data_IF_541895554276
#
_entry.id   IF_541895554276
#
_cell.length_a   1.000
_cell.length_b   1.000
_cell.length_c   1.000
_cell.angle_alpha   90.00
_cell.angle_beta   90.00
_cell.angle_gamma   90.00
#
_symmetry.space_group_name_H-M   'P 1'
#
loop_
_entity.id
_entity.type
_entity.pdbx_description
1 polymer ?
#
# COMPACT_ATOMS: atom_id res chain seq x y z
N UNK A 1 -7.25 26.23 -4.53
CA UNK A 1 -5.68 25.72 -4.05
C UNK A 1 -6.25 24.68 -3.06
N UNK A 2 -6.50 25.00 -1.75
CA UNK A 2 -6.66 24.32 -0.60
C UNK A 2 -7.36 22.84 -0.95
N UNK A 3 -8.24 22.44 -1.60
CA UNK A 3 -8.96 21.28 -1.77
C UNK A 3 -7.95 20.21 -2.66
N UNK A 4 -6.96 20.64 -3.79
CA UNK A 4 -5.79 19.97 -4.54
C UNK A 4 -4.85 19.32 -3.95
N UNK A 5 -4.44 20.42 -2.31
CA UNK A 5 -3.53 20.27 -1.87
C UNK A 5 -3.85 18.80 -0.59
N UNK A 6 -5.14 19.08 -0.08
CA UNK A 6 -5.72 17.70 0.44
C UNK A 6 -5.65 16.92 -0.60
N UNK A 7 -5.81 16.33 -1.92
CA UNK A 7 -5.94 15.72 -2.30
C UNK A 7 -4.61 14.64 -2.34
N UNK A 8 -3.58 15.64 -2.84
CA UNK A 8 -2.25 15.15 -3.01
C UNK A 8 -1.86 14.68 -1.83
N UNK A 9 -1.97 15.05 -0.34
CA UNK A 9 -2.18 14.74 0.70
C UNK A 9 -2.37 13.17 0.97
N UNK A 10 -3.71 12.80 0.85
CA UNK A 10 -4.27 11.68 0.75
C UNK A 10 -3.82 10.59 -0.02
N UNK A 11 -3.37 10.78 -0.98
CA UNK A 11 -2.67 10.03 -2.03
C UNK A 11 -1.42 9.62 -1.48
N UNK A 12 -0.59 10.86 -1.05
CA UNK A 12 0.71 10.22 -0.29
C UNK A 12 0.84 9.59 0.45
N UNK A 13 -0.41 9.83 1.91
CA UNK A 13 -0.43 9.04 3.06
C UNK A 13 -1.44 7.71 2.36
N UNK A 14 -2.37 7.33 1.81
CA UNK A 14 -2.36 6.02 1.10
C UNK A 14 -1.43 5.37 0.76
N UNK A 15 -0.35 6.35 -0.10
CA UNK A 15 0.73 5.28 -0.55
C UNK A 15 1.45 4.19 0.03
N UNK A 16 2.25 5.55 1.47
CA UNK A 16 2.91 5.38 2.25
C UNK A 16 1.91 3.76 2.94
N UNK A 17 0.75 4.12 3.42
CA UNK A 17 0.21 2.99 3.99
C UNK A 17 0.05 1.73 3.31
N UNK A 18 -0.08 1.67 1.72
CA UNK A 18 0.24 0.73 0.92
C UNK A 18 1.00 0.04 0.91
N UNK A 19 2.30 1.01 1.56
CA UNK A 19 3.66 0.36 1.19
C UNK A 19 4.27 -0.50 2.44
N UNK A 20 3.81 -0.15 3.64
CA UNK A 20 4.05 -0.64 5.21
C UNK A 20 2.71 -1.71 5.18
N UNK A 21 1.98 -2.11 4.02
CA UNK A 21 1.10 -2.97 4.61
C UNK A 21 1.77 -4.13 3.60
N UNK A 22 2.04 -4.06 2.51
CA UNK A 22 3.18 -5.09 1.66
C UNK A 22 4.22 -5.40 2.35
N UNK A 23 4.96 -4.42 3.08
CA UNK A 23 5.99 -5.31 3.99
C UNK A 23 5.96 -5.93 4.87
N UNK A 24 4.38 -5.65 6.17
CA UNK A 24 4.32 -6.07 7.02
C UNK A 24 3.52 -7.64 6.15
N UNK A 25 3.10 -8.10 5.40
CA UNK A 25 2.75 -8.79 4.41
C UNK A 25 3.69 -9.73 3.79
N UNK A 26 4.41 -9.16 3.42
CA UNK A 26 5.84 -9.98 3.15
C UNK A 26 6.55 -10.53 4.43
N UNK A 27 6.53 -10.02 5.33
CA UNK A 27 6.93 -10.37 6.38
C UNK A 27 6.17 -11.34 7.39
N UNK A 28 4.86 -11.49 7.44
CA UNK A 28 4.09 -12.59 7.60
C UNK A 28 4.44 -13.60 6.75
N UNK A 29 4.58 -13.87 5.71
CA UNK A 29 4.72 -14.55 4.62
C UNK A 29 6.11 -15.57 4.72
N UNK A 30 6.85 -14.32 5.09
CA UNK A 30 8.77 -14.89 5.38
C UNK A 30 8.53 -15.88 6.48
N UNK A 31 7.84 -15.56 8.06
CA UNK A 31 7.55 -15.88 9.07
C UNK A 31 6.90 -17.78 8.81
N UNK A 32 5.74 -17.25 7.89
CA UNK A 32 4.76 -18.82 7.78
C UNK A 32 5.80 -19.55 6.85
N UNK A 33 6.66 -19.39 5.65
CA UNK A 33 7.27 -20.30 5.26
C UNK A 33 8.64 -20.60 6.14
N UNK A 34 8.92 -19.88 6.86
CA UNK A 34 9.86 -20.16 8.41
C UNK A 34 9.51 -21.35 9.02
N UNK A 35 8.35 -21.50 9.55
CA UNK A 35 7.70 -22.21 10.20
C UNK A 35 7.65 -24.05 8.83
N UNK A 36 7.05 -23.24 7.63
CA UNK A 36 6.61 -24.64 7.06
C UNK A 36 7.96 -25.48 6.24
N UNK A 37 9.19 -24.27 6.19
CA UNK A 37 10.36 -25.29 5.43
C UNK A 37 11.36 -25.05 6.23
N UNK A 38 11.54 -24.67 7.00
CA UNK A 38 12.75 -24.07 8.02
C UNK A 38 13.98 -23.37 7.32
N UNK A 39 13.32 -22.63 6.34
CA UNK A 39 14.45 -22.04 5.96
C UNK A 39 13.99 -20.56 5.50
N UNK A 40 15.03 -19.54 5.43
CA UNK A 40 14.56 -17.90 5.19
C UNK A 40 15.30 -17.53 3.88
N UNK A 41 14.63 -17.11 2.67
CA UNK A 41 15.70 -16.93 1.73
C UNK A 41 14.98 -15.74 1.17
N UNK A 42 15.91 -14.81 1.63
CA UNK A 42 15.25 -13.57 1.40
C UNK A 42 16.12 -12.50 0.45
N UNK A 43 14.96 -12.56 -0.91
CA UNK A 43 15.52 -12.39 -2.24
C UNK A 43 15.49 -10.04 -1.83
N UNK A 44 15.92 -9.60 -2.87
CA UNK A 44 16.03 -8.18 -2.30
C UNK A 44 14.78 -7.75 -3.83
N UNK A 45 14.91 -8.80 -4.48
CA UNK A 45 13.91 -8.65 -5.93
C UNK A 45 12.28 -8.62 -4.82
N UNK A 46 11.85 -9.64 -4.38
CA UNK A 46 10.37 -9.80 -3.34
C UNK A 46 10.22 -8.23 -2.76
N UNK A 47 11.29 -7.72 -2.64
CA UNK A 47 11.49 -6.44 -1.46
C UNK A 47 10.99 -4.83 -2.17
N UNK A 48 11.37 -5.14 -3.54
CA UNK A 48 11.41 -3.93 -4.47
C UNK A 48 9.87 -4.31 -5.28
N UNK A 49 9.40 -5.26 -5.60
CA UNK A 49 8.06 -6.01 -5.91
C UNK A 49 7.13 -5.89 -4.82
N UNK A 50 7.21 -5.70 -3.46
CA UNK A 50 6.38 -5.35 -2.49
C UNK A 50 6.03 -3.74 -1.86
N UNK A 51 7.07 -3.08 -3.04
CA UNK A 51 7.28 -1.64 -2.79
C UNK A 51 6.54 -1.10 -4.37
N UNK A 52 6.73 -1.69 -4.74
CA UNK A 52 6.20 -1.58 -6.46
C UNK A 52 4.81 -1.38 -6.26
N UNK A 53 3.81 -2.92 -5.58
CA UNK A 53 3.17 -3.57 -5.36
C UNK A 53 2.10 -2.24 -4.41
N UNK A 54 2.33 -2.21 -3.45
CA UNK A 54 2.06 -1.18 -2.16
C UNK A 54 2.09 0.39 -2.54
N UNK A 55 2.88 0.57 -3.11
CA UNK A 55 2.86 1.98 -3.96
C UNK A 55 1.66 2.18 -5.10
N UNK A 56 1.23 0.91 -5.81
CA UNK A 56 0.65 1.07 -6.91
C UNK A 56 -0.91 1.52 -6.27
N UNK A 57 -0.68 -0.29 -5.48
CA UNK A 57 -2.25 -0.17 -4.61
C UNK A 57 -2.66 1.15 -3.68
N UNK A 58 -1.70 1.26 -2.85
CA UNK A 58 -1.61 2.67 -2.52
C UNK A 58 -2.42 3.96 -3.27
N UNK A 59 -1.56 4.15 -4.08
CA UNK A 59 -2.24 5.47 -4.96
C UNK A 59 -3.61 5.14 -5.69
N UNK A 60 -3.64 3.82 -6.14
CA UNK A 60 -5.04 3.69 -6.44
C UNK A 60 -6.47 3.76 -5.90
N UNK A 61 -6.14 3.78 -4.32
CA UNK A 61 -6.75 3.34 -3.35
C UNK A 61 -7.08 5.17 -2.66
N UNK A 62 -5.75 5.64 -3.08
CA UNK A 62 -6.13 7.45 -2.78
C UNK A 62 -6.63 7.97 -4.11
N UNK A 63 -6.61 7.59 -4.64
CA UNK A 63 -7.17 8.30 -6.32
C UNK A 63 -8.85 7.52 -6.14
N UNK A 64 -8.90 6.39 -5.68
CA UNK A 64 -10.69 6.33 -5.57
C UNK A 64 -11.33 6.79 -3.87
N UNK A 65 -10.57 7.67 -2.96
CA UNK A 65 -10.88 8.19 -2.09
C UNK A 65 -11.43 9.54 -2.21
N UNK A 66 -10.68 10.04 -3.54
CA UNK A 66 -10.59 11.48 -3.94
C UNK A 66 -12.19 11.73 -4.54
N UNK A 67 -11.64 10.58 -5.70
CA UNK A 67 -12.96 10.12 -6.48
C UNK A 67 -14.51 9.96 -5.96
N UNK A 68 -14.42 9.36 -4.91
CA UNK A 68 -15.58 9.39 -3.68
C UNK A 68 -16.06 10.72 -3.68
N UNK A 69 -15.31 11.48 -2.74
CA UNK A 69 -15.02 12.60 -2.27
C UNK A 69 -15.30 13.50 -3.53
N UNK A 70 -15.31 13.43 -4.66
CA UNK A 70 -15.88 14.59 -5.83
C UNK A 70 -16.88 14.07 -6.19
N UNK A 71 -17.75 12.47 -6.17
CA UNK A 71 -18.88 12.42 -6.18
C UNK A 71 -20.03 12.64 -5.31
N UNK A 72 -19.51 12.84 -4.23
CA UNK A 72 -20.52 13.41 -3.17
C UNK A 72 -21.27 11.95 -2.54
N UNK A 73 -20.28 10.98 -2.73
CA UNK A 73 -20.92 9.46 -2.38
C UNK A 73 -20.80 9.67 -0.89
N UNK A 74 -22.09 10.08 -0.37
CA UNK A 74 -22.14 9.36 1.07
C UNK A 74 -22.23 8.63 1.64
N UNK A 75 -21.10 8.22 2.66
CA UNK A 75 -20.91 6.58 2.81
C UNK A 75 -19.54 6.40 3.75
N UNK A 76 -18.87 6.87 2.97
CA UNK A 76 -17.10 6.68 3.73
C UNK A 76 -16.95 7.77 4.65
#
# INVERSE_FOLDING_TARGET
>A
MKSLFFAFFIIAVSMFSGVIIAEVSYFLLLFIKYLAYGYIETECSEILKGLKIGGVGGGVLGCGIILSKLIKVKGF
#
